data_IF_641847051212
#
_entry.id   IF_641847051212
#
_cell.length_a   1.000
_cell.length_b   1.000
_cell.length_c   1.000
_cell.angle_alpha   90.00
_cell.angle_beta   90.00
_cell.angle_gamma   90.00
#
_symmetry.space_group_name_H-M   'P 1'
#
loop_
_entity.id
_entity.type
_entity.pdbx_description
1 polymer ?
#
# COMPACT_ATOMS: atom_id res chain seq x y z
N UNK A 1 -1.13 22.12 -14.86
CA UNK A 1 -1.99 22.00 -13.73
C UNK A 1 -1.31 20.85 -13.46
N UNK A 2 -1.14 20.65 -11.75
CA UNK A 2 -0.94 19.46 -11.12
C UNK A 2 -1.63 18.31 -11.69
N UNK A 3 -1.55 17.40 -12.83
CA UNK A 3 -1.95 16.54 -12.54
C UNK A 3 -1.90 15.19 -11.59
N UNK A 4 -3.10 15.23 -11.08
CA UNK A 4 -3.05 14.53 -9.39
C UNK A 4 -2.24 13.63 -9.25
N UNK A 5 -2.21 13.13 -8.31
CA UNK A 5 -1.32 12.11 -7.84
C UNK A 5 -1.68 11.46 -7.06
N UNK A 6 -1.77 10.01 -7.04
CA UNK A 6 -2.38 8.82 -6.11
C UNK A 6 -1.12 8.94 -5.21
N UNK A 7 -1.21 8.94 -3.94
CA UNK A 7 -0.77 8.98 -2.82
C UNK A 7 -1.37 7.57 -1.49
N UNK A 8 -0.73 6.93 -1.18
CA UNK A 8 -0.80 5.98 -0.45
C UNK A 8 -0.09 6.03 0.92
N UNK A 9 -0.91 5.44 2.28
CA UNK A 9 -0.19 5.43 3.86
C UNK A 9 -0.39 4.08 3.84
N UNK A 10 0.22 3.39 4.04
CA UNK A 10 -0.43 2.24 5.42
C UNK A 10 0.54 1.72 6.35
N UNK A 11 -0.19 1.68 7.38
CA UNK A 11 -0.18 1.55 9.02
C UNK A 11 -0.80 0.50 9.48
N UNK A 12 0.06 -0.07 10.20
CA UNK A 12 -0.19 -1.51 10.98
C UNK A 12 0.26 -1.13 12.57
N UNK A 13 -0.62 -1.96 13.82
CA UNK A 13 -0.17 -1.97 15.28
C UNK A 13 0.61 -3.16 14.95
N UNK A 14 1.23 -3.16 16.37
CA UNK A 14 2.53 -4.13 16.66
C UNK A 14 1.84 -5.44 16.63
N UNK A 15 0.62 -5.42 17.05
CA UNK A 15 -0.05 -7.09 16.85
C UNK A 15 0.09 -8.08 15.26
N UNK A 16 -0.57 -6.80 14.23
CA UNK A 16 -0.56 -7.35 13.31
C UNK A 16 1.02 -7.52 12.38
N UNK A 17 1.77 -6.20 12.72
CA UNK A 17 2.92 -6.59 12.58
C UNK A 17 3.87 -7.98 13.10
N UNK A 18 3.71 -7.78 14.47
CA UNK A 18 4.06 -9.37 14.67
C UNK A 18 2.97 -10.53 14.51
N UNK A 19 1.86 -10.42 13.73
CA UNK A 19 1.43 -11.42 12.86
C UNK A 19 1.67 -11.69 11.79
N UNK A 20 3.23 -11.37 11.03
CA UNK A 20 3.59 -11.06 9.81
C UNK A 20 3.17 -9.78 8.82
N UNK A 21 2.30 -9.30 8.63
CA UNK A 21 1.92 -8.19 8.16
C UNK A 21 3.28 -6.91 7.97
N UNK A 22 3.45 -6.82 6.61
CA UNK A 22 4.86 -5.99 6.33
C UNK A 22 3.62 -4.61 5.66
N UNK A 23 3.70 -3.55 6.14
CA UNK A 23 3.07 -2.18 5.54
C UNK A 23 3.83 -1.58 4.24
N UNK A 24 5.59 -1.90 4.02
CA UNK A 24 6.09 -1.46 3.22
C UNK A 24 5.88 -2.18 1.88
N UNK A 25 5.78 -3.37 1.74
CA UNK A 25 5.28 -4.32 0.94
C UNK A 25 3.73 -3.97 0.39
N UNK A 26 2.75 -3.79 1.02
CA UNK A 26 1.63 -3.59 0.81
C UNK A 26 1.62 -2.58 0.01
N UNK A 27 2.17 -1.24 0.37
CA UNK A 27 2.05 0.10 -0.07
C UNK A 27 3.11 0.33 -1.22
N UNK A 28 3.75 -0.60 -1.29
CA UNK A 28 4.44 -1.01 -2.80
C UNK A 28 3.43 -1.60 -4.17
N UNK A 29 2.91 -2.15 -3.57
CA UNK A 29 1.61 -2.87 -4.27
C UNK A 29 0.93 -1.70 -4.95
N UNK A 30 0.02 -1.46 -3.97
CA UNK A 30 -0.86 0.02 -3.81
C UNK A 30 -0.27 0.90 -5.19
N UNK A 31 0.77 1.21 -4.80
CA UNK A 31 1.37 2.61 -5.46
C UNK A 31 1.72 1.98 -6.83
N UNK A 32 2.48 0.30 -7.26
CA UNK A 32 2.46 -0.06 -8.79
C UNK A 32 0.65 0.20 -9.61
N UNK A 33 -0.47 0.06 -8.82
CA UNK A 33 -1.99 0.02 -9.35
C UNK A 33 -1.43 1.03 -9.80
N UNK A 34 -0.98 2.10 -9.09
CA UNK A 34 -1.34 2.96 -9.63
C UNK A 34 -0.18 4.07 -10.45
N UNK A 35 0.64 3.29 -11.24
CA UNK A 35 1.57 3.45 -12.01
C UNK A 35 2.93 4.48 -11.54
N UNK A 36 3.11 4.10 -10.16
CA UNK A 36 4.12 4.41 -9.36
C UNK A 36 5.35 3.33 -8.29
N UNK A 37 5.68 4.18 -7.27
CA UNK A 37 6.82 3.22 -6.45
C UNK A 37 6.16 3.56 -5.03
N UNK A 38 6.89 2.59 -4.38
CA UNK A 38 6.33 2.55 -3.01
C UNK A 38 7.20 1.97 -1.99
N UNK A 39 7.31 1.50 -0.69
CA UNK A 39 8.33 1.03 0.18
C UNK A 39 7.95 1.67 2.07
N UNK A 40 9.20 0.67 2.81
CA UNK A 40 8.60 1.58 4.07
C UNK A 40 9.09 0.13 5.00
N UNK A 41 8.65 0.36 6.20
CA UNK A 41 8.80 -0.94 7.08
C UNK A 41 7.97 -1.53 7.50
N UNK A 42 7.60 -2.44 8.13
CA UNK A 42 7.27 -3.60 8.37
C UNK A 42 5.72 -3.00 9.16
N UNK A 43 5.75 -2.09 10.23
CA UNK A 43 4.64 -0.45 10.92
C UNK A 43 4.43 0.63 9.81
N UNK A 44 5.01 0.44 9.29
CA UNK A 44 4.69 1.88 8.31
C UNK A 44 5.49 1.69 6.79
N UNK A 45 4.08 2.22 6.17
CA UNK A 45 4.44 2.04 4.57
C UNK A 45 3.82 3.00 3.63
N UNK A 46 4.71 3.84 2.43
CA UNK A 46 4.22 4.80 2.10
C UNK A 46 4.47 4.49 0.58
N UNK A 47 3.69 5.09 -0.55
CA UNK A 47 3.60 5.10 -1.66
C UNK A 47 2.91 6.04 -2.85
N UNK A 48 3.65 6.12 -3.71
CA UNK A 48 2.74 7.46 -4.81
C UNK A 48 2.49 6.75 -6.46
N UNK A 49 1.58 7.45 -7.14
CA UNK A 49 1.66 7.20 -8.43
C UNK A 49 0.94 8.15 -9.12
N UNK A 50 1.20 7.78 -10.36
CA UNK A 50 0.82 9.22 -11.42
C UNK A 50 -0.29 8.79 -11.92
N UNK A 51 -1.24 7.93 -12.08
CA UNK A 51 -2.70 7.85 -12.43
C UNK A 51 -3.16 7.79 -11.51
N UNK A 52 -3.97 9.16 -10.63
CA UNK A 52 -5.30 8.91 -9.39
C UNK A 52 -6.53 8.39 -10.27
N UNK A 53 -7.11 8.28 -11.32
CA UNK A 53 -8.42 6.98 -11.51
C UNK A 53 -7.99 6.07 -10.76
N UNK A 54 -6.91 5.74 -10.71
CA UNK A 54 -6.52 3.92 -9.68
C UNK A 54 -6.63 3.95 -8.56
N UNK A 55 -6.99 5.00 -7.90
CA UNK A 55 -7.21 5.05 -6.28
C UNK A 55 -8.26 4.22 -5.94
N UNK A 56 -9.67 3.74 -6.62
CA UNK A 56 -10.30 3.05 -6.11
C UNK A 56 -10.30 1.43 -6.40
N UNK A 57 -9.36 1.22 -7.75
CA UNK A 57 -8.72 -0.39 -7.79
C UNK A 57 -7.44 -0.69 -6.82
N UNK A 58 -6.72 0.52 -6.68
CA UNK A 58 -5.84 0.09 -5.57
C UNK A 58 -6.23 -0.35 -3.96
N UNK A 59 -7.39 0.46 -3.64
CA UNK A 59 -7.98 -0.11 -2.58
C UNK A 59 -8.72 -0.89 -2.16
N UNK A 60 -9.73 -1.68 -3.24
CA UNK A 60 -10.12 -3.00 -3.57
C UNK A 60 -8.99 -4.08 -3.28
N UNK A 61 -7.62 -3.29 -3.79
CA UNK A 61 -6.85 -5.03 -4.01
C UNK A 61 -6.16 -4.75 -2.52
N UNK A 62 -6.25 -3.51 -1.58
CA UNK A 62 -5.57 -3.53 -0.24
C UNK A 62 -6.38 -4.81 0.48
N UNK A 63 -7.37 -5.01 0.44
CA UNK A 63 -7.79 -6.15 1.79
C UNK A 63 -6.99 -7.52 1.23
N UNK A 64 -6.83 -7.97 -0.35
CA UNK A 64 -6.39 -9.31 -0.66
C UNK A 64 -4.99 -9.03 -0.17
N UNK A 65 -4.37 -7.56 -0.38
CA UNK A 65 -2.45 -7.75 -0.21
C UNK A 65 -2.71 -7.62 1.61
N UNK A 66 -3.38 -7.44 2.46
CA UNK A 66 -3.80 -7.31 3.95
C UNK A 66 -3.65 -8.99 4.04
N UNK A 67 -4.50 -9.62 3.92
CA UNK A 67 -5.04 -11.25 4.48
C UNK A 67 -3.45 -11.62 3.58
N UNK A 68 -3.00 -11.47 2.79
CA UNK A 68 -1.70 -12.38 2.39
C UNK A 68 -0.57 -11.93 2.87
N UNK A 69 -0.32 -10.93 3.54
CA UNK A 69 0.72 -10.50 4.62
C UNK A 69 0.91 -11.52 5.64
N UNK A 70 -0.72 -11.54 6.11
CA UNK A 70 -1.04 -11.76 7.40
C UNK A 70 -1.20 -13.14 8.00
N UNK A 71 -0.54 -13.88 6.16
CA UNK A 71 -0.77 -15.31 6.22
C UNK A 71 1.03 -16.05 6.11
N UNK A 72 1.51 -14.85 5.47
CA UNK A 72 3.25 -14.89 5.57
C UNK A 72 4.51 -15.04 6.55
#
# INVERSE_FOLDING_TARGET
>A
EEEGKASFLVMAGEEAVRAGVHCGRIASELAQTAGGKGGGKADLGQGGGGDPSKIEESLQRAEELVLREAQS
#
